data_IF_610480766231
#
_entry.id   IF_610480766231
#
_cell.length_a   1.000
_cell.length_b   1.000
_cell.length_c   1.000
_cell.angle_alpha   90.00
_cell.angle_beta   90.00
_cell.angle_gamma   90.00
#
_symmetry.space_group_name_H-M   'P 1'
#
loop_
_entity.id
_entity.type
_entity.pdbx_description
1 polymer ?
#
# COMPACT_ATOMS: atom_id res chain seq x y z
N UNK A 1 12.48 14.83 24.85
CA UNK A 1 12.21 14.45 23.15
C UNK A 1 11.28 13.86 22.87
N UNK A 2 10.94 12.43 22.90
CA UNK A 2 9.67 12.21 23.08
C UNK A 2 8.81 12.64 23.16
N UNK A 3 8.25 12.91 24.19
CA UNK A 3 7.19 13.79 24.31
C UNK A 3 6.71 15.18 23.50
N UNK A 4 7.95 15.63 23.05
CA UNK A 4 7.72 17.14 21.89
C UNK A 4 7.37 16.47 20.74
N UNK A 5 8.12 15.12 19.92
CA UNK A 5 7.62 14.61 19.00
C UNK A 5 6.13 13.80 19.11
N UNK A 6 5.39 13.24 19.99
CA UNK A 6 4.23 12.83 20.45
C UNK A 6 3.40 13.89 20.15
N UNK A 7 3.49 15.58 20.80
CA UNK A 7 2.90 16.71 20.58
C UNK A 7 2.81 17.36 19.32
N UNK A 8 3.84 17.21 18.35
CA UNK A 8 4.13 17.55 16.90
C UNK A 8 3.21 16.76 16.08
N UNK A 9 3.52 15.56 16.44
CA UNK A 9 2.20 14.40 15.69
C UNK A 9 1.36 14.90 15.74
N UNK A 10 0.60 14.89 17.11
CA UNK A 10 -0.65 14.71 17.29
C UNK A 10 -1.23 16.40 17.10
N UNK A 11 -0.53 17.85 17.62
CA UNK A 11 -0.80 18.72 16.46
C UNK A 11 -1.04 18.48 15.08
N UNK A 12 -0.37 18.15 14.41
CA UNK A 12 -0.26 17.96 12.82
C UNK A 12 -1.32 17.25 12.55
N UNK A 13 -1.79 15.86 13.01
CA UNK A 13 -2.98 15.08 12.78
C UNK A 13 -4.41 15.63 12.53
N UNK A 14 -4.89 16.47 14.21
CA UNK A 14 -5.47 17.27 14.65
C UNK A 14 -6.02 18.40 13.23
N UNK A 15 -4.60 18.85 12.93
CA UNK A 15 -4.60 19.70 11.66
C UNK A 15 -5.00 19.58 10.71
N UNK A 16 -4.43 18.43 9.95
CA UNK A 16 -4.61 17.68 8.55
C UNK A 16 -5.70 16.42 8.86
N UNK A 17 -6.42 16.01 9.34
CA UNK A 17 -7.38 14.81 9.49
C UNK A 17 -7.10 13.40 10.14
N UNK A 18 -6.43 12.99 9.03
CA UNK A 18 -6.07 11.14 9.88
C UNK A 18 -4.86 10.62 9.25
N UNK A 19 -4.18 9.79 9.75
CA UNK A 19 -2.63 9.06 8.65
C UNK A 19 -3.41 8.10 7.26
N UNK A 20 -2.47 8.76 6.68
CA UNK A 20 -2.60 7.65 5.58
C UNK A 20 -3.21 6.36 5.31
N UNK A 21 -2.70 5.69 6.72
CA UNK A 21 -2.46 4.45 7.10
C UNK A 21 -3.91 3.87 8.01
N UNK A 22 -4.46 4.87 8.88
CA UNK A 22 -5.99 5.40 9.28
C UNK A 22 -7.34 5.40 7.80
N UNK A 23 -6.29 6.45 6.85
CA UNK A 23 -7.10 6.32 5.70
C UNK A 23 -7.49 5.12 5.32
N UNK A 24 -6.20 4.01 4.70
CA UNK A 24 -6.66 3.18 4.16
C UNK A 24 -7.11 1.77 4.84
N UNK A 25 -7.20 2.30 6.09
CA UNK A 25 -8.13 1.60 6.91
C UNK A 25 -7.24 0.33 7.30
N UNK A 26 -6.04 0.79 7.82
CA UNK A 26 -4.26 -0.14 8.52
C UNK A 26 -5.14 0.51 9.78
N UNK A 27 -5.47 -0.59 10.57
CA UNK A 27 -4.96 -0.76 12.27
C UNK A 27 -3.88 -0.71 12.33
N UNK A 28 -2.90 0.09 12.70
CA UNK A 28 -1.49 -0.54 12.45
C UNK A 28 -1.30 -0.92 13.89
N UNK A 29 -0.66 -2.05 14.04
CA UNK A 29 -0.05 -3.24 15.42
C UNK A 29 1.57 -3.74 14.64
N UNK A 30 2.23 -4.08 15.48
CA UNK A 30 2.98 -4.54 15.16
C UNK A 30 3.07 -5.86 15.39
N UNK A 31 2.70 -6.22 14.29
CA UNK A 31 2.45 -7.68 13.51
C UNK A 31 2.36 -7.74 12.04
N UNK A 32 2.79 -9.20 11.47
CA UNK A 32 3.65 -9.04 9.85
C UNK A 32 2.60 -8.27 9.02
N UNK A 33 1.07 -8.66 9.00
CA UNK A 33 -0.05 -8.34 7.97
C UNK A 33 -0.13 -6.78 8.07
N UNK A 34 -0.61 -6.26 9.01
CA UNK A 34 -0.64 -4.60 8.97
C UNK A 34 0.55 -4.22 8.62
N UNK A 35 1.86 -4.73 9.23
CA UNK A 35 3.06 -4.00 8.45
C UNK A 35 3.45 -4.40 7.23
N UNK A 36 3.14 -5.17 6.28
CA UNK A 36 3.00 -5.62 4.84
C UNK A 36 1.70 -4.60 4.52
N UNK A 37 0.52 -4.34 4.82
CA UNK A 37 -0.04 -3.30 4.29
C UNK A 37 0.50 -1.97 4.22
N UNK A 38 1.10 -1.97 5.34
CA UNK A 38 2.01 -0.16 5.44
C UNK A 38 2.76 -0.18 4.18
N UNK A 39 3.51 -1.03 4.22
CA UNK A 39 4.58 -1.46 3.24
C UNK A 39 4.27 -0.90 1.92
N UNK A 40 3.07 -1.47 1.73
CA UNK A 40 2.78 -1.62 0.31
C UNK A 40 1.86 -0.26 -0.20
N UNK A 41 1.35 0.66 0.96
CA UNK A 41 0.97 1.83 1.06
C UNK A 41 1.74 2.70 0.51
N UNK A 42 3.06 2.87 1.86
CA UNK A 42 4.34 3.58 1.40
C UNK A 42 4.68 3.15 0.11
N UNK A 43 4.92 2.37 -0.61
CA UNK A 43 5.43 2.13 -2.14
C UNK A 43 4.39 3.07 -2.87
N UNK A 44 3.08 2.80 -3.17
CA UNK A 44 2.54 3.11 -3.88
C UNK A 44 2.33 5.25 -3.90
N UNK A 45 2.38 5.55 -2.30
CA UNK A 45 2.70 6.81 -2.31
C UNK A 45 4.34 7.26 -2.77
N UNK A 46 5.16 6.46 -2.65
CA UNK A 46 6.48 6.99 -3.61
C UNK A 46 6.57 6.87 -4.89
N UNK A 47 5.69 6.20 -5.48
CA UNK A 47 5.03 6.04 -7.23
C UNK A 47 4.30 7.62 -7.71
N UNK A 48 5.17 8.47 -7.42
CA UNK A 48 4.35 10.29 -7.63
C UNK A 48 3.10 9.81 -8.00
N UNK A 49 1.93 8.97 -7.87
CA UNK A 49 0.79 8.93 -7.95
C UNK A 49 0.24 9.94 -7.06
N UNK A 50 -1.00 10.32 -7.13
CA UNK A 50 -1.89 11.33 -5.94
C UNK A 50 -2.13 10.43 -4.99
N UNK A 51 -1.98 10.72 -3.47
CA UNK A 51 -2.31 10.50 -2.20
C UNK A 51 -3.63 9.54 -2.08
N UNK A 52 -4.91 10.19 -2.73
CA UNK A 52 -5.85 9.68 -2.57
C UNK A 52 -6.02 8.72 -3.36
N UNK A 53 -5.21 8.31 -4.42
CA UNK A 53 -5.01 7.17 -5.29
C UNK A 53 -4.41 6.02 -4.53
N UNK A 54 -3.24 6.18 -4.05
CA UNK A 54 -1.94 5.34 -3.61
C UNK A 54 -2.92 4.67 -2.15
N UNK A 55 -4.25 5.46 -1.89
CA UNK A 55 -5.36 5.24 -0.46
C UNK A 55 -6.17 3.94 -1.05
N UNK A 56 -6.60 4.74 -2.33
CA UNK A 56 -7.74 3.95 -2.44
C UNK A 56 -7.50 2.75 -3.10
N UNK A 57 -5.82 2.65 -3.89
CA UNK A 57 -5.36 1.12 -4.57
C UNK A 57 -5.01 0.50 -3.16
N UNK A 58 -4.38 0.78 -1.82
CA UNK A 58 -4.29 -0.17 -1.31
C UNK A 58 -5.84 -1.15 -0.64
N UNK A 59 -6.42 -0.29 -0.25
CA UNK A 59 -7.86 -0.59 0.15
C UNK A 59 -8.48 -1.60 -1.30
N UNK A 60 -8.53 -1.44 -2.04
CA UNK A 60 -8.73 -2.25 -3.36
C UNK A 60 -7.98 -3.33 -3.36
N UNK A 61 -6.56 -2.96 -2.96
CA UNK A 61 -5.72 -4.56 -2.98
C UNK A 61 -5.93 -5.82 -2.15
N UNK A 62 -6.29 -4.82 -0.94
CA UNK A 62 -6.92 -5.16 0.43
C UNK A 62 -8.01 -6.62 0.09
N UNK A 63 -9.19 -5.76 -0.42
CA UNK A 63 -10.63 -5.58 -0.97
C UNK A 63 -10.66 -7.58 -1.60
N UNK A 64 -9.52 -7.20 -2.31
CA UNK A 64 -9.57 -8.22 -3.47
C UNK A 64 -8.08 -9.52 -3.13
N UNK A 65 -8.11 -9.06 -1.37
CA UNK A 65 -7.01 -10.33 -0.66
C UNK A 65 -5.72 -10.30 -1.08
N UNK A 66 -5.41 -9.59 -1.43
CA UNK A 66 -4.04 -9.05 -1.74
C UNK A 66 -3.71 -8.68 -0.53
N UNK A 67 -3.59 -8.44 0.38
CA UNK A 67 -3.18 -8.30 1.67
C UNK A 67 -1.78 -9.38 2.42
N UNK A 68 -1.08 -9.93 1.49
CA UNK A 68 -0.37 -10.99 2.12
C UNK A 68 0.45 -11.04 1.27
N UNK A 69 1.97 -10.86 1.25
CA UNK A 69 2.97 -11.09 0.05
C UNK A 69 3.05 -12.42 -0.73
N UNK A 70 2.53 -13.32 -0.16
CA UNK A 70 2.43 -15.01 -1.22
C UNK A 70 1.55 -14.62 -2.36
N UNK A 71 -0.08 -14.08 -1.36
CA UNK A 71 -0.36 -13.85 -2.60
C UNK A 71 -0.57 -12.79 -3.49
N UNK A 72 0.21 -11.76 -3.19
CA UNK A 72 0.06 -10.75 -4.02
C UNK A 72 1.43 -11.34 -5.05
N UNK A 73 2.19 -11.99 -4.55
CA UNK A 73 3.25 -12.52 -5.62
C UNK A 73 2.45 -13.50 -6.62
N UNK A 74 1.59 -14.05 -6.21
CA UNK A 74 1.28 -15.27 -7.09
C UNK A 74 0.02 -14.52 -7.85
N UNK A 75 -0.13 -13.23 -7.77
CA UNK A 75 -1.05 -12.08 -8.97
C UNK A 75 -0.62 -12.04 -9.55
N UNK A 76 0.78 -11.11 -9.38
CA UNK A 76 1.76 -10.44 -10.18
C UNK A 76 2.02 -11.31 -11.65
N UNK A 77 2.25 -13.21 -10.82
CA UNK A 77 2.92 -14.03 -12.05
C UNK A 77 1.61 -14.90 -12.63
N UNK A 78 0.65 -14.35 -12.62
CA UNK A 78 -0.56 -15.31 -13.53
C UNK A 78 -0.08 -15.38 -14.98
N UNK A 79 -0.05 -16.05 -15.77
CA UNK A 79 0.62 -16.63 -17.03
C UNK A 79 0.00 -15.50 -17.91
N UNK A 80 1.17 -14.29 -17.73
CA UNK A 80 1.11 -13.03 -18.77
C UNK A 80 1.76 -13.35 -19.40
N UNK A 81 1.29 -13.94 -20.53
CA UNK A 81 2.42 -13.82 -21.93
C UNK A 81 1.84 -13.15 -22.49
N UNK A 82 2.92 -11.60 -22.52
CA UNK A 82 3.07 -10.98 -22.91
C UNK A 82 3.20 -11.47 -24.59
N UNK A 83 2.31 -11.04 -25.11
CA UNK A 83 2.33 -11.27 -26.59
C UNK A 83 3.17 -10.11 -26.69
N UNK A 84 4.11 -9.94 -27.16
CA UNK A 84 4.75 -9.38 -28.20
C UNK A 84 4.94 -9.83 -29.80
N UNK A 85 4.81 -9.12 -30.89
CA UNK A 85 5.03 -9.09 -32.20
C UNK A 85 6.03 -10.01 -32.46
N UNK A 86 6.32 -11.27 -32.35
CA UNK A 86 7.64 -11.81 -32.74
C UNK A 86 7.97 -13.55 -32.58
N UNK A 87 6.48 -13.89 -32.65
CA UNK A 87 6.58 -15.65 -33.40
C UNK A 87 7.09 -15.85 -34.77
N UNK A 88 7.98 -16.08 -35.14
CA UNK A 88 8.65 -16.72 -35.85
C UNK A 88 8.15 -17.83 -35.47
N UNK A 89 7.16 -18.51 -36.55
CA UNK A 89 7.34 -19.94 -37.03
C UNK A 89 8.55 -20.30 -37.70
N UNK A 90 9.15 -21.15 -37.34
CA UNK A 90 9.76 -22.25 -37.48
C UNK A 90 9.71 -23.41 -36.82
#
# INVERSE_FOLDING_TARGET
MVRDQERVVRELVDAHGQTYAEEAGIGLKDTPQPLYRLLVLAHLLGARIRGSVAVATARALREAGLSDPRRMAAAAYGPVRWYGPGTVMR
#
